data_IF_631873474492
#
_entry.id   IF_631873474492
#
_cell.length_a   1.000
_cell.length_b   1.000
_cell.length_c   1.000
_cell.angle_alpha   90.00
_cell.angle_beta   90.00
_cell.angle_gamma   90.00
#
_symmetry.space_group_name_H-M   'P 1'
#
loop_
_entity.id
_entity.type
_entity.pdbx_description
1 polymer ?
#
# COMPACT_ATOMS: atom_id res chain seq x y z
N UNK A 1 -11.88 -46.91 15.96
CA UNK A 1 -12.28 -45.78 14.80
C UNK A 1 -10.81 -45.64 14.16
N UNK A 2 -10.59 -45.72 13.00
CA UNK A 2 -9.71 -45.15 11.36
C UNK A 2 -9.24 -43.61 12.53
N UNK A 3 -7.87 -43.68 13.07
CA UNK A 3 -7.30 -42.62 13.51
C UNK A 3 -7.37 -41.66 12.30
N UNK A 4 -8.29 -40.76 11.90
CA UNK A 4 -8.51 -39.80 11.10
C UNK A 4 -7.58 -38.21 11.02
N UNK A 5 -6.31 -38.11 11.87
CA UNK A 5 -5.78 -37.14 12.49
C UNK A 5 -4.96 -36.23 11.15
N UNK A 6 -5.04 -35.23 10.96
CA UNK A 6 -4.82 -34.65 9.78
C UNK A 6 -2.77 -34.60 9.35
N UNK A 7 -2.25 -34.71 10.68
CA UNK A 7 -1.41 -35.13 10.74
C UNK A 7 -1.27 -36.68 10.25
N UNK A 8 -1.56 -37.67 9.94
CA UNK A 8 -1.58 -39.46 8.84
C UNK A 8 -1.75 -38.41 7.56
N UNK A 9 -2.75 -38.07 7.11
CA UNK A 9 -3.12 -37.49 5.88
C UNK A 9 -1.76 -37.01 5.32
N UNK A 10 -1.18 -35.17 5.85
CA UNK A 10 -0.68 -34.95 5.25
C UNK A 10 1.19 -35.82 5.16
N UNK A 11 1.33 -36.49 6.21
CA UNK A 11 2.38 -37.08 5.98
C UNK A 11 2.71 -38.33 5.06
N UNK A 12 1.37 -38.88 4.44
CA UNK A 12 1.06 -39.42 3.23
C UNK A 12 1.27 -38.69 1.95
N UNK A 13 1.73 -37.32 1.72
CA UNK A 13 1.64 -36.79 0.71
C UNK A 13 2.67 -36.96 -0.03
N UNK A 14 3.04 -37.53 -1.06
CA UNK A 14 4.70 -37.56 -2.10
C UNK A 14 5.03 -36.01 -1.89
N UNK A 15 6.35 -36.14 -2.25
CA UNK A 15 7.07 -34.98 -1.89
C UNK A 15 7.31 -33.78 -2.85
N UNK A 16 6.50 -34.53 -4.16
CA UNK A 16 5.94 -33.69 -5.44
C UNK A 16 5.24 -33.05 -5.42
N UNK A 17 4.38 -33.74 -4.48
CA UNK A 17 2.85 -32.68 -4.50
C UNK A 17 3.12 -31.30 -3.43
N UNK A 18 4.53 -31.50 -2.42
CA UNK A 18 3.93 -30.75 -1.41
C UNK A 18 4.23 -29.18 -1.83
N UNK A 19 5.43 -28.83 -3.14
CA UNK A 19 5.80 -27.50 -3.62
C UNK A 19 4.21 -27.10 -4.46
N UNK A 20 3.19 -27.56 -5.04
CA UNK A 20 2.41 -26.99 -6.36
C UNK A 20 1.35 -26.90 -5.25
N UNK A 21 1.36 -27.56 -3.84
CA UNK A 21 -0.10 -27.53 -2.66
C UNK A 21 0.56 -26.21 -1.70
N UNK A 22 1.82 -25.78 -1.73
CA UNK A 22 2.34 -24.48 -0.97
C UNK A 22 1.73 -23.19 -1.62
N UNK A 23 1.85 -23.74 -2.99
CA UNK A 23 1.95 -22.26 -4.10
C UNK A 23 0.25 -22.06 -4.17
N UNK A 24 -0.39 -23.75 -3.98
CA UNK A 24 -1.77 -22.63 -3.62
C UNK A 24 -2.16 -22.47 -2.55
N UNK A 25 -1.68 -23.11 -1.70
CA UNK A 25 -1.94 -22.45 -0.02
C UNK A 25 -1.62 -20.86 -0.07
N UNK A 26 -0.19 -20.52 -0.34
CA UNK A 26 0.45 -18.95 -0.30
C UNK A 26 -0.78 -18.26 -1.16
N UNK A 27 -1.25 -18.59 -2.32
CA UNK A 27 -2.28 -18.02 -3.48
C UNK A 27 -3.58 -17.43 -2.87
N UNK A 28 -4.43 -19.03 -2.10
CA UNK A 28 -5.60 -18.92 -0.92
C UNK A 28 -5.40 -18.08 -0.20
N UNK A 29 -3.66 -17.63 0.71
CA UNK A 29 -3.40 -16.65 1.52
C UNK A 29 -3.75 -15.36 1.40
N UNK A 30 -3.37 -15.21 -0.06
CA UNK A 30 -2.91 -13.94 -0.83
C UNK A 30 -4.77 -13.58 -0.97
N UNK A 31 -5.66 -14.34 -0.96
CA UNK A 31 -6.87 -13.66 -1.44
C UNK A 31 -7.50 -12.83 0.12
N UNK A 32 -6.83 -12.87 0.86
CA UNK A 32 -7.10 -11.71 1.89
C UNK A 32 -6.78 -10.84 1.76
N UNK A 33 -5.55 -10.36 0.94
CA UNK A 33 -5.26 -8.77 0.78
C UNK A 33 -6.24 -8.24 -0.48
N UNK A 34 -6.46 -7.00 -0.66
CA UNK A 34 -6.77 -6.18 -1.48
C UNK A 34 -6.48 -6.28 -2.70
N UNK A 35 -7.49 -6.49 -3.25
CA UNK A 35 -9.03 -5.88 -3.41
C UNK A 35 -10.04 -7.18 -2.85
N UNK A 36 -9.77 -8.52 -2.82
CA UNK A 36 -10.76 -9.21 -2.77
C UNK A 36 -11.20 -9.32 -1.34
N UNK A 37 -10.01 -9.33 -0.34
CA UNK A 37 -10.74 -9.01 1.08
C UNK A 37 -11.32 -9.97 1.60
N UNK A 38 -10.86 -11.56 1.52
CA UNK A 38 -11.34 -12.57 1.39
C UNK A 38 -10.43 -13.31 2.83
N UNK A 39 -10.72 -12.54 4.14
CA UNK A 39 -10.14 -12.78 5.23
C UNK A 39 -10.40 -14.34 5.17
N UNK A 40 -11.29 -15.25 5.74
CA UNK A 40 -11.23 -16.15 6.42
C UNK A 40 -10.93 -17.24 5.40
N UNK A 41 -10.90 -17.12 3.79
CA UNK A 41 -10.50 -18.11 3.04
C UNK A 41 -8.85 -17.46 3.25
N UNK A 42 -8.64 -16.65 3.48
CA UNK A 42 -7.11 -16.20 3.58
C UNK A 42 -6.36 -17.22 4.99
N UNK A 43 -7.25 -17.36 6.30
CA UNK A 43 -6.89 -17.76 7.36
C UNK A 43 -7.02 -19.04 7.10
N UNK A 44 -7.59 -19.92 6.42
CA UNK A 44 -7.97 -21.23 5.87
C UNK A 44 -6.36 -21.66 4.88
N UNK A 45 -6.07 -20.41 3.68
CA UNK A 45 -4.53 -20.36 3.16
C UNK A 45 -3.42 -20.59 4.08
N UNK A 46 -3.41 -20.24 5.22
CA UNK A 46 -2.16 -19.92 6.35
C UNK A 46 -2.50 -20.50 6.89
N UNK A 47 -3.46 -21.46 7.53
CA UNK A 47 -3.77 -22.70 8.45
C UNK A 47 -3.30 -23.52 7.83
N UNK A 48 -3.19 -24.02 5.95
CA UNK A 48 -2.83 -24.84 5.16
C UNK A 48 -1.03 -24.98 4.99
N UNK A 49 -0.75 -23.40 5.14
CA UNK A 49 0.85 -23.31 5.14
C UNK A 49 1.27 -23.80 6.20
N UNK A 50 0.63 -23.63 7.05
CA UNK A 50 1.61 -23.99 8.56
C UNK A 50 1.14 -25.46 8.80
N UNK A 51 -0.12 -26.14 8.23
CA UNK A 51 -0.20 -27.92 8.51
C UNK A 51 0.72 -28.88 7.36
N UNK A 52 1.07 -27.49 6.43
CA UNK A 52 1.95 -28.40 5.29
C UNK A 52 3.89 -28.41 6.15
N UNK A 53 4.18 -27.26 6.38
CA UNK A 53 5.43 -27.22 7.34
C UNK A 53 5.57 -28.53 8.57
N UNK A 54 4.10 -28.55 9.27
CA UNK A 54 3.89 -29.50 10.19
C UNK A 54 4.39 -31.00 9.54
N UNK A 55 4.58 -31.35 7.99
CA UNK A 55 4.32 -33.06 7.05
C UNK A 55 5.74 -32.77 6.73
N UNK A 56 6.84 -31.83 6.81
CA UNK A 56 8.37 -31.46 6.27
C UNK A 56 9.12 -32.58 7.88
N UNK A 57 10.28 -32.73 6.87
CA UNK A 57 10.50 -33.78 7.76
C UNK A 57 12.15 -33.78 7.67
N UNK A 58 12.79 -32.86 6.73
CA UNK A 58 13.99 -32.68 6.52
C UNK A 58 13.58 -30.74 6.48
N UNK A 59 14.76 -29.88 6.74
CA UNK A 59 15.19 -28.38 6.94
C UNK A 59 14.90 -28.21 5.12
N UNK A 60 15.69 -28.51 4.05
CA UNK A 60 15.16 -28.84 2.90
C UNK A 60 13.72 -28.65 2.40
N UNK A 61 13.30 -29.53 3.09
CA UNK A 61 11.41 -29.90 2.73
C UNK A 61 10.72 -28.30 3.22
N UNK A 62 11.12 -28.04 4.31
CA UNK A 62 10.92 -26.91 5.09
C UNK A 62 11.15 -25.91 4.14
N UNK A 63 12.24 -25.16 3.47
CA UNK A 63 12.61 -24.18 2.64
C UNK A 63 11.89 -24.85 1.33
N UNK A 64 11.50 -25.71 0.65
CA UNK A 64 10.85 -26.26 -0.61
C UNK A 64 9.16 -25.42 -0.45
N UNK A 65 8.77 -25.76 1.17
CA UNK A 65 7.33 -25.45 1.10
C UNK A 65 7.18 -24.41 1.37
N UNK A 66 8.12 -23.47 2.01
CA UNK A 66 8.41 -21.83 2.94
C UNK A 66 8.22 -21.06 1.62
N UNK A 67 9.29 -21.27 0.80
CA UNK A 67 9.44 -20.79 -0.59
C UNK A 67 8.33 -20.85 -1.62
N UNK A 68 7.83 -21.54 -1.75
CA UNK A 68 6.01 -22.52 -2.16
C UNK A 68 5.46 -21.31 -2.15
N UNK A 69 4.78 -21.36 -0.89
CA UNK A 69 4.08 -20.38 -0.10
C UNK A 69 4.24 -18.76 -0.21
N UNK A 70 5.23 -18.83 -0.81
CA UNK A 70 5.79 -17.15 -0.37
C UNK A 70 5.34 -16.75 -1.73
N UNK A 71 5.99 -17.19 -2.57
CA UNK A 71 5.78 -17.68 -4.04
C UNK A 71 4.10 -17.68 -4.26
N UNK A 72 3.80 -18.20 -4.05
CA UNK A 72 2.12 -18.00 -4.84
C UNK A 72 1.74 -17.14 -3.58
N UNK A 73 1.57 -16.84 -2.32
CA UNK A 73 1.19 -15.59 -1.94
C UNK A 73 1.82 -14.21 -2.69
N UNK A 74 2.96 -13.90 -2.58
CA UNK A 74 3.40 -12.56 -3.45
C UNK A 74 3.40 -12.60 -4.99
N UNK A 75 3.38 -13.82 -5.72
CA UNK A 75 2.79 -13.42 -6.89
C UNK A 75 1.57 -12.99 -7.13
N UNK A 76 0.64 -13.78 -6.43
CA UNK A 76 -0.51 -12.96 -6.44
C UNK A 76 -0.95 -11.72 -6.28
N UNK A 77 -0.17 -11.63 -5.19
CA UNK A 77 -0.59 -10.73 -4.09
C UNK A 77 0.36 -9.21 -4.87
N UNK A 78 1.25 -8.93 -5.87
CA UNK A 78 2.30 -8.46 -6.10
C UNK A 78 1.83 -8.32 -7.85
N UNK A 79 0.59 -8.62 -8.23
CA UNK A 79 0.42 -8.40 -9.78
C UNK A 79 0.14 -7.42 -10.47
N UNK A 80 0.13 -6.37 -9.34
CA UNK A 80 -0.22 -5.16 -9.91
C UNK A 80 1.30 -4.60 -9.99
N UNK A 81 2.46 -4.98 -10.38
CA UNK A 81 3.50 -4.99 -10.55
C UNK A 81 3.85 -5.10 -11.77
N UNK A 82 3.08 -5.41 -12.62
CA UNK A 82 2.47 -5.81 -13.94
C UNK A 82 1.95 -4.29 -14.79
N UNK A 83 1.28 -3.30 -14.15
CA UNK A 83 1.15 -2.49 -14.56
C UNK A 83 1.81 -1.32 -14.94
N UNK A 84 3.01 -0.98 -14.03
CA UNK A 84 3.93 0.38 -14.47
C UNK A 84 4.76 0.07 -15.62
N UNK A 85 4.72 -1.32 -16.10
CA UNK A 85 5.61 -1.46 -17.12
C UNK A 85 4.13 -1.79 -18.62
N UNK A 86 3.02 -1.40 -18.22
CA UNK A 86 2.10 -1.30 -19.02
C UNK A 86 2.06 0.07 -19.71
N UNK A 87 2.51 1.25 -18.85
CA UNK A 87 2.55 2.59 -19.43
C UNK A 87 2.97 2.67 -20.99
N UNK A 88 4.15 2.24 -20.70
CA UNK A 88 4.73 2.18 -22.20
C UNK A 88 5.13 0.80 -22.45
N UNK A 89 3.94 0.26 -22.83
CA UNK A 89 4.24 -1.63 -22.87
C UNK A 89 4.88 -2.16 -24.34
N UNK A 90 5.41 -1.30 -25.11
CA UNK A 90 5.94 -1.19 -26.40
C UNK A 90 7.38 -1.99 -26.04
N UNK A 91 8.04 -0.64 -25.44
CA UNK A 91 9.29 -0.47 -24.44
C UNK A 91 9.60 -1.48 -24.03
N UNK A 92 8.67 -1.77 -22.88
CA UNK A 92 8.89 -2.76 -21.33
C UNK A 92 8.11 -3.46 -20.98
N UNK A 93 6.82 -3.79 -22.12
CA UNK A 93 5.97 -5.21 -21.07
C UNK A 93 6.30 -6.33 -21.20
N UNK A 94 7.81 -6.58 -22.16
CA UNK A 94 8.28 -7.78 -22.07
C UNK A 94 8.82 -8.17 -20.74
N UNK A 95 9.44 -6.86 -19.99
CA UNK A 95 10.14 -6.98 -18.76
C UNK A 95 9.03 -7.36 -17.76
N UNK A 96 7.80 -7.43 -17.77
CA UNK A 96 6.85 -7.35 -16.49
C UNK A 96 6.96 -8.72 -16.00
N UNK A 97 6.76 -9.81 -16.77
CA UNK A 97 6.39 -11.28 -16.33
C UNK A 97 7.72 -11.57 -15.40
N UNK A 98 9.04 -11.33 -16.20
CA UNK A 98 10.08 -11.92 -15.56
C UNK A 98 10.23 -10.94 -13.58
N UNK A 99 9.88 -9.28 -13.65
CA UNK A 99 10.15 -8.73 -12.88
C UNK A 99 9.17 -9.02 -11.92
N UNK A 100 7.59 -9.43 -12.04
CA UNK A 100 6.92 -10.18 -10.80
C UNK A 100 7.66 -11.23 -10.04
N UNK A 101 7.73 -12.21 -11.47
CA UNK A 101 8.31 -13.80 -10.95
C UNK A 101 9.77 -13.48 -9.98
N UNK A 102 10.93 -12.57 -10.18
CA UNK A 102 12.07 -12.73 -9.61
C UNK A 102 11.57 -11.83 -8.39
N UNK A 103 10.52 -10.80 -8.16
CA UNK A 103 10.25 -10.31 -7.13
C UNK A 103 9.50 -10.63 -5.68
N UNK A 104 8.21 -11.72 -6.25
CA UNK A 104 7.81 -12.44 -5.76
C UNK A 104 8.80 -13.71 -5.24
N UNK A 105 9.77 -14.38 -5.80
CA UNK A 105 10.50 -15.54 -5.88
C UNK A 105 11.84 -14.92 -4.56
N UNK A 106 12.32 -13.33 -4.77
CA UNK A 106 13.54 -12.98 -3.89
C UNK A 106 12.84 -12.86 -2.85
N UNK A 107 11.58 -12.25 -2.68
CA UNK A 107 10.86 -12.20 -1.41
C UNK A 107 9.67 -13.23 -0.61
N UNK A 108 10.03 -14.39 -1.34
CA UNK A 108 9.51 -15.58 -0.85
C UNK A 108 10.45 -16.30 -0.26
N UNK A 109 12.21 -16.37 -0.51
CA UNK A 109 13.12 -16.38 0.17
C UNK A 109 13.54 -15.98 1.39
N UNK A 110 12.79 -14.53 2.39
CA UNK A 110 12.44 -14.47 3.70
C UNK A 110 11.30 -15.79 4.48
N UNK A 111 10.59 -15.96 3.43
CA UNK A 111 9.74 -17.11 4.38
C UNK A 111 10.31 -18.06 4.24
N UNK A 112 11.44 -18.37 3.06
CA UNK A 112 12.28 -19.59 2.63
C UNK A 112 13.09 -20.13 4.12
N UNK A 113 13.65 -19.41 4.30
CA UNK A 113 14.38 -18.63 5.46
C UNK A 113 13.58 -18.90 6.81
N UNK A 114 12.51 -18.25 7.16
CA UNK A 114 11.63 -18.97 8.46
C UNK A 114 11.30 -20.19 8.42
N UNK A 115 10.73 -21.03 7.78
CA UNK A 115 10.49 -22.25 7.73
C UNK A 115 11.93 -23.17 8.16
N UNK A 116 13.10 -22.94 6.99
CA UNK A 116 14.28 -23.86 7.21
C UNK A 116 14.85 -23.52 8.92
N UNK A 117 14.83 -22.26 9.48
CA UNK A 117 15.13 -21.55 11.02
C UNK A 117 14.29 -22.68 11.61
N UNK A 118 12.92 -22.62 11.82
CA UNK A 118 11.85 -23.27 12.33
C UNK A 118 12.45 -24.69 12.47
N UNK A 119 12.37 -25.21 11.53
CA UNK A 119 12.78 -26.75 10.88
C UNK A 119 14.02 -27.48 12.05
N UNK A 120 14.72 -26.73 12.87
CA UNK A 120 15.43 -27.26 13.82
C UNK A 120 15.01 -27.28 15.08
N UNK A 121 14.18 -26.56 15.33
CA UNK A 121 13.19 -26.66 16.28
C UNK A 121 12.80 -28.36 16.91
N UNK A 122 12.92 -28.57 18.32
CA UNK A 122 12.07 -29.75 18.52
C UNK A 122 10.85 -29.78 18.08
N UNK A 123 10.40 -31.08 18.20
CA UNK A 123 9.26 -31.00 17.16
C UNK A 123 7.68 -30.72 17.98
N UNK A 124 8.04 -30.49 19.41
CA UNK A 124 7.02 -29.99 20.06
C UNK A 124 6.69 -29.15 19.94
N UNK A 125 7.68 -27.87 19.58
CA UNK A 125 7.80 -26.78 19.45
C UNK A 125 8.00 -25.93 18.38
N UNK A 126 8.20 -27.07 17.16
CA UNK A 126 8.32 -26.59 15.70
C UNK A 126 7.30 -25.82 15.38
N UNK A 127 5.91 -25.67 14.95
CA UNK A 127 4.80 -24.76 15.32
C UNK A 127 5.00 -23.08 16.00
N UNK A 128 5.58 -23.00 16.62
CA UNK A 128 5.41 -21.98 17.89
C UNK A 128 6.96 -21.25 17.01
N UNK A 129 7.83 -22.12 17.13
CA UNK A 129 8.97 -21.62 15.86
C UNK A 129 8.92 -21.42 14.67
N UNK A 130 8.28 -21.62 14.11
CA UNK A 130 7.57 -21.33 12.78
C UNK A 130 7.25 -19.50 12.93
N UNK A 131 5.90 -19.80 13.85
CA UNK A 131 5.24 -18.17 14.11
C UNK A 131 6.29 -17.52 14.38
N UNK A 132 7.23 -17.85 15.41
CA UNK A 132 8.40 -16.21 15.71
C UNK A 132 9.52 -16.05 14.50
N UNK A 133 10.10 -17.77 14.16
CA UNK A 133 11.03 -16.95 13.04
C UNK A 133 10.44 -16.16 11.98
N UNK A 134 9.39 -16.71 11.30
CA UNK A 134 8.22 -16.12 10.22
C UNK A 134 8.01 -14.29 10.23
N UNK A 135 7.83 -14.31 11.84
CA UNK A 135 7.82 -12.80 11.96
C UNK A 135 8.68 -12.31 12.37
N UNK A 136 9.67 -13.12 12.47
CA UNK A 136 11.02 -12.34 12.57
C UNK A 136 11.67 -11.94 11.38
N UNK A 137 11.18 -13.11 9.90
CA UNK A 137 11.46 -12.98 8.84
C UNK A 137 10.60 -11.42 7.93
N UNK A 138 9.30 -11.44 8.66
CA UNK A 138 8.90 -10.42 8.05
C UNK A 138 8.75 -9.23 8.79
N UNK A 139 9.50 -8.89 9.78
CA UNK A 139 10.65 -7.74 10.28
C UNK A 139 11.62 -7.03 10.00
N UNK A 140 12.29 -8.88 9.21
CA UNK A 140 13.94 -8.32 8.66
C UNK A 140 13.54 -7.62 7.03
N UNK A 141 12.41 -8.49 6.61
CA UNK A 141 12.30 -8.01 5.06
C UNK A 141 11.72 -6.49 5.05
N UNK A 142 10.95 -5.90 6.37
CA UNK A 142 10.51 -4.40 5.99
C UNK A 142 11.93 -3.53 6.11
N UNK A 143 13.16 -3.99 6.19
CA UNK A 143 14.63 -3.22 6.73
C UNK A 143 15.16 -3.94 5.57
N UNK A 144 16.14 -4.84 5.37
CA UNK A 144 16.98 -5.21 4.29
C UNK A 144 16.69 -4.74 3.12
N UNK A 145 17.68 -4.45 2.54
CA UNK A 145 17.59 -3.92 1.08
C UNK A 145 16.96 -2.52 0.93
N UNK A 146 16.97 -1.98 2.14
CA UNK A 146 15.85 -0.83 2.18
C UNK A 146 14.64 -1.05 2.50
N UNK A 147 13.94 -2.46 2.56
CA UNK A 147 12.43 -2.91 3.05
C UNK A 147 11.42 -3.03 2.11
N UNK A 148 11.02 -3.64 2.37
CA UNK A 148 9.86 -4.30 1.32
C UNK A 148 8.93 -4.74 2.32
N UNK A 149 7.90 -3.92 2.99
CA UNK A 149 6.74 -4.52 3.79
C UNK A 149 5.17 -5.06 2.89
N UNK A 150 5.17 -4.83 2.34
CA UNK A 150 4.16 -4.85 1.21
C UNK A 150 3.59 -6.34 1.92
N UNK A 151 2.20 -5.94 1.76
CA UNK A 151 1.38 -7.55 1.98
C UNK A 151 1.94 -8.30 3.44
N UNK A 152 2.07 -7.71 4.53
CA UNK A 152 2.27 -8.10 5.80
C UNK A 152 0.92 -9.49 6.04
N UNK A 153 1.60 -10.28 6.85
CA UNK A 153 0.16 -11.25 7.52
C UNK A 153 -0.72 -10.64 8.25
N UNK A 154 -0.37 -9.40 9.02
CA UNK A 154 -1.21 -8.71 9.65
C UNK A 154 -2.46 -8.16 9.09
N UNK A 155 -2.23 -7.65 7.54
CA UNK A 155 -2.87 -7.01 7.03
C UNK A 155 -4.37 -7.65 6.24
N UNK A 156 -4.63 -9.07 6.40
CA UNK A 156 -4.95 -9.94 6.13
C UNK A 156 -6.41 -9.58 7.28
N UNK A 157 -6.69 -9.47 8.42
CA UNK A 157 -7.20 -8.90 9.48
C UNK A 157 -7.91 -6.92 8.52
N UNK A 158 -6.90 -6.50 7.43
CA UNK A 158 -7.90 -5.14 7.21
C UNK A 158 -9.54 -5.12 7.07
N UNK A 159 -10.05 -6.20 6.58
CA UNK A 159 -11.87 -5.80 6.46
C UNK A 159 -12.59 -6.23 7.40
N UNK A 160 -11.83 -6.85 8.47
CA UNK A 160 -12.73 -7.09 9.69
C UNK A 160 -12.10 -6.16 10.98
N UNK A 161 -13.04 -6.61 12.35
CA UNK A 161 -12.59 -5.60 13.63
C UNK A 161 -11.28 -6.16 14.14
N UNK A 162 -10.59 -6.82 13.74
CA UNK A 162 -9.34 -7.04 14.09
C UNK A 162 -8.09 -6.21 13.87
N UNK A 163 -8.55 -5.82 12.70
CA UNK A 163 -7.27 -4.95 11.98
C UNK A 163 -6.86 -3.91 13.24
N UNK A 164 -8.09 -3.35 14.31
CA UNK A 164 -7.98 -2.66 15.27
C UNK A 164 -7.25 -2.74 16.05
N UNK A 165 -6.08 -3.85 16.64
CA UNK A 165 -4.92 -4.63 17.17
C UNK A 165 -3.69 -3.81 16.80
N UNK A 166 -3.56 -3.39 15.39
CA UNK A 166 -2.86 -2.59 14.84
C UNK A 166 -2.26 -1.69 15.30
N UNK A 167 -3.37 -0.88 16.22
CA UNK A 167 -2.89 0.63 17.42
C UNK A 167 -2.31 -0.08 18.45
N UNK A 168 -2.57 -0.66 18.76
CA UNK A 168 -2.09 -1.51 20.25
C UNK A 168 -0.50 -2.26 19.96
N UNK A 169 -0.91 -3.37 19.22
CA UNK A 169 0.91 -4.11 19.32
C UNK A 169 1.25 -3.63 17.65
N UNK A 170 0.60 -2.70 16.53
CA UNK A 170 1.84 -2.52 15.80
C UNK A 170 1.36 -3.70 14.26
N UNK A 171 1.60 -3.38 13.50
CA UNK A 171 1.39 -4.34 12.43
C UNK A 171 2.30 -5.59 12.18
N UNK A 172 3.69 -5.34 12.72
CA UNK A 172 4.68 -6.69 13.23
C UNK A 172 3.90 -7.74 14.25
N UNK A 173 3.47 -6.84 15.54
CA UNK A 173 2.82 -7.78 16.66
C UNK A 173 1.83 -8.45 16.00
N UNK A 174 1.00 -7.90 15.38
CA UNK A 174 -0.50 -8.54 14.65
C UNK A 174 0.04 -9.46 13.91
N UNK A 175 0.71 -9.57 13.19
CA UNK A 175 1.83 -10.57 11.70
C UNK A 175 1.64 -11.45 13.16
N UNK A 176 2.78 -11.13 14.21
CA UNK A 176 3.19 -12.74 15.40
C UNK A 176 2.34 -12.99 15.88
N UNK A 177 1.10 -12.53 16.27
CA UNK A 177 -0.20 -13.31 16.88
C UNK A 177 -1.35 -13.77 15.65
N UNK A 178 -0.97 -13.15 14.88
CA UNK A 178 -1.53 -14.01 13.83
C UNK A 178 -1.53 -15.35 13.19
N UNK A 179 -0.08 -15.56 13.33
CA UNK A 179 0.76 -16.44 12.99
C UNK A 179 0.58 -17.74 14.15
N UNK A 180 0.87 -17.13 15.34
CA UNK A 180 0.57 -17.77 16.85
C UNK A 180 -0.81 -18.35 16.61
N UNK A 181 -1.94 -17.91 16.01
CA UNK A 181 -3.18 -18.24 16.06
C UNK A 181 -2.84 -19.55 15.22
N UNK A 182 -2.76 -19.31 13.77
CA UNK A 182 -2.35 -20.32 12.64
C UNK A 182 -1.39 -22.27 13.28
N UNK A 183 -0.59 -21.36 14.46
CA UNK A 183 0.56 -22.36 15.00
C UNK A 183 -0.85 -23.22 16.24
N UNK A 184 -1.61 -22.18 16.68
CA UNK A 184 -2.38 -23.11 17.55
C UNK A 184 -3.31 -24.01 17.09
N UNK A 185 -4.13 -23.30 16.35
CA UNK A 185 -5.19 -24.03 15.43
C UNK A 185 -4.57 -25.46 14.70
N UNK A 186 -3.28 -25.42 14.32
CA UNK A 186 -2.74 -26.76 13.35
C UNK A 186 -2.65 -27.93 14.67
N UNK A 187 -1.91 -27.01 15.71
CA UNK A 187 -1.37 -28.05 16.68
C UNK A 187 -2.90 -28.61 17.66
N UNK A 188 -4.17 -27.92 17.18
CA UNK A 188 -5.34 -28.58 17.15
C UNK A 188 -5.61 -29.70 16.88
N UNK A 189 -5.58 -29.04 15.38
CA UNK A 189 -6.00 -30.48 14.32
C UNK A 189 -5.52 -31.44 14.12
N UNK A 190 -3.70 -31.52 14.52
CA UNK A 190 -3.07 -32.74 14.73
C UNK A 190 -3.24 -33.55 15.61
N UNK A 191 -3.97 -33.75 16.19
CA UNK A 191 -4.79 -34.35 17.60
C UNK A 191 -3.24 -34.73 18.85
N UNK A 192 -3.75 -35.74 19.16
CA UNK A 192 -3.31 -36.29 20.98
C UNK A 192 -3.20 -36.02 22.16
N UNK A 193 -2.99 -36.08 23.37
CA UNK A 193 -3.80 -36.12 24.15
C UNK A 193 -3.90 -34.30 25.18
N UNK A 194 -3.18 -32.99 24.49
CA UNK A 194 -2.83 -31.91 24.76
C UNK A 194 -3.56 -30.90 23.31
N UNK A 195 -4.30 -31.65 22.56
CA UNK A 195 -4.59 -31.39 20.82
C UNK A 195 -6.24 -30.09 21.30
N UNK A 196 -6.51 -30.21 22.46
CA UNK A 196 -7.39 -29.81 22.58
C UNK A 196 -7.47 -28.64 23.41
N UNK A 197 -6.80 -28.43 23.83
CA UNK A 197 -6.11 -27.69 25.13
C UNK A 197 -5.13 -26.41 23.81
N UNK A 198 -4.61 -26.84 22.89
CA UNK A 198 -4.14 -25.95 21.44
C UNK A 198 -5.21 -25.38 20.87
N UNK A 199 -6.51 -25.74 20.58
CA UNK A 199 -7.77 -26.15 19.79
C UNK A 199 -8.60 -24.97 20.69
N UNK A 200 -8.69 -25.33 22.01
CA UNK A 200 -8.99 -24.02 22.71
C UNK A 200 -8.89 -22.60 22.99
N UNK A 201 -7.25 -22.93 23.26
CA UNK A 201 -6.35 -21.55 22.81
C UNK A 201 -5.95 -20.85 21.40
N UNK A 202 -6.40 -21.53 20.55
CA UNK A 202 -6.84 -20.85 19.27
C UNK A 202 -8.36 -20.32 18.99
N UNK A 203 -9.04 -21.14 19.74
CA UNK A 203 -10.60 -20.34 19.68
C UNK A 203 -10.66 -19.22 20.78
N UNK A 204 -9.94 -19.58 21.82
CA UNK A 204 -9.77 -18.25 22.73
C UNK A 204 -9.30 -16.93 21.87
N UNK A 205 -8.17 -17.46 21.37
CA UNK A 205 -7.10 -15.86 20.65
C UNK A 205 -7.75 -15.35 19.67
N UNK A 206 -8.86 -16.53 18.91
CA UNK A 206 -9.52 -15.83 17.58
C UNK A 206 -10.57 -15.05 18.29
N UNK A 207 -10.73 -15.39 19.59
CA UNK A 207 -12.43 -14.50 19.78
C UNK A 207 -11.60 -13.44 20.77
N UNK A 208 -10.76 -13.35 21.10
CA UNK A 208 -9.81 -12.52 21.82
C UNK A 208 -9.80 -11.01 20.42
N UNK A 209 -9.54 -12.13 19.25
CA UNK A 209 -9.00 -10.68 18.21
C UNK A 209 -9.96 -9.92 17.71
N UNK A 210 -11.14 -10.76 17.25
CA UNK A 210 -12.31 -10.08 16.46
C UNK A 210 -13.21 -9.74 17.73
N UNK A 211 -13.07 -10.00 18.69
CA UNK A 211 -13.66 -9.10 20.21
C UNK A 211 -12.94 -7.82 20.78
N UNK A 212 -11.78 -8.10 20.86
CA UNK A 212 -11.29 -7.32 21.53
C UNK A 212 -10.58 -6.07 20.40
N UNK A 213 -10.35 -6.43 19.28
CA UNK A 213 -10.93 -5.55 17.82
C UNK A 213 -12.09 -4.71 17.61
N UNK A 214 -13.37 -5.46 18.04
CA UNK A 214 -14.20 -4.49 18.22
C UNK A 214 -14.57 -3.65 19.47
N UNK A 215 -14.10 -4.37 20.48
CA UNK A 215 -13.76 -3.08 21.49
C UNK A 215 -13.19 -1.97 20.77
N UNK A 216 -11.79 -2.16 20.43
CA UNK A 216 -11.16 -1.04 20.25
C UNK A 216 -11.71 0.18 18.93
N UNK A 217 -12.64 -0.57 18.25
CA UNK A 217 -13.16 0.13 17.26
C UNK A 217 -13.70 2.04 17.68
N UNK A 218 -13.17 2.80 17.45
CA UNK A 218 -13.54 4.36 17.89
C UNK A 218 -14.67 4.29 18.15
N UNK A 219 -15.44 4.71 18.85
CA UNK A 219 -16.68 5.66 18.37
C UNK A 219 -17.10 6.56 17.69
N UNK A 220 -18.57 6.88 16.51
CA UNK A 220 -18.69 7.82 15.75
C UNK A 220 -17.88 8.67 15.88
N UNK A 221 -17.36 10.06 15.55
CA UNK A 221 -16.77 11.08 15.88
C UNK A 221 -18.06 12.24 15.54
N UNK A 222 -17.98 13.05 16.57
CA UNK A 222 -19.49 14.13 15.99
C UNK A 222 -18.64 15.14 15.17
N UNK A 223 -18.84 15.38 13.60
CA UNK A 223 -18.13 15.88 12.59
C UNK A 223 -18.70 16.95 12.61
N UNK A 224 -19.45 18.08 13.53
CA UNK A 224 -20.08 18.88 13.92
C UNK A 224 -19.09 20.21 13.67
N UNK A 225 -18.79 21.09 13.24
CA UNK A 225 -17.57 22.23 13.21
C UNK A 225 -16.51 21.92 12.92
N UNK A 226 -16.10 20.99 12.45
CA UNK A 226 -14.60 20.53 11.76
C UNK A 226 -14.14 21.09 10.84
N UNK A 227 -12.80 21.44 10.66
CA UNK A 227 -12.43 21.62 9.29
C UNK A 227 -12.71 21.38 8.50
N UNK A 228 -13.09 21.58 7.16
CA UNK A 228 -13.32 20.69 5.74
C UNK A 228 -12.22 20.65 5.23
N UNK A 229 -11.96 19.41 4.45
CA UNK A 229 -10.65 19.40 3.41
C UNK A 229 -11.12 18.87 2.64
N UNK A 230 -10.50 19.74 1.60
CA UNK A 230 -10.64 19.08 -0.28
C UNK A 230 -9.49 18.31 -0.70
N UNK A 231 -9.99 17.44 -1.07
CA UNK A 231 -8.78 16.31 -1.94
C UNK A 231 -8.88 16.74 -3.19
N UNK A 232 -8.13 17.27 -4.11
CA UNK A 232 -8.03 17.34 -5.46
C UNK A 232 -7.54 16.29 -5.79
N UNK A 233 -8.37 15.73 -7.20
CA UNK A 233 -7.32 14.69 -8.17
C UNK A 233 -7.67 14.86 -9.38
N UNK A 234 -6.98 15.20 -10.25
CA UNK A 234 -6.75 15.79 -11.38
C UNK A 234 -7.17 14.59 -12.59
N UNK A 235 -7.38 13.37 -12.11
CA UNK A 235 -7.76 12.16 -13.33
C UNK A 235 -6.42 12.42 -14.14
N UNK A 236 -5.51 12.66 -14.24
CA UNK A 236 -4.29 12.60 -15.57
C UNK A 236 -3.92 10.81 -15.81
N UNK A 237 -3.99 10.61 -16.98
CA UNK A 237 -3.29 9.53 -17.59
C UNK A 237 -2.15 9.13 -17.46
N UNK A 238 -1.33 8.68 -17.13
CA UNK A 238 -0.19 8.05 -16.50
C UNK A 238 0.52 8.94 -17.87
N UNK A 239 0.42 8.18 -19.29
CA UNK A 239 1.11 8.80 -20.38
C UNK A 239 1.08 10.25 -20.54
N UNK A 240 -0.32 10.84 -20.68
CA UNK A 240 -0.08 12.30 -20.81
C UNK A 240 0.55 13.23 -19.42
N UNK A 241 0.87 12.88 -18.33
CA UNK A 241 0.60 13.45 -17.14
C UNK A 241 1.96 14.43 -17.46
N UNK A 242 3.11 13.99 -17.97
CA UNK A 242 4.35 14.79 -18.44
C UNK A 242 4.49 15.31 -19.96
N UNK A 243 3.07 15.43 -20.55
CA UNK A 243 2.86 15.58 -22.07
C UNK A 243 3.04 17.37 -21.68
N UNK A 244 3.91 18.18 -22.61
CA UNK A 244 3.93 19.27 -22.49
C UNK A 244 2.21 19.86 -23.01
N UNK A 245 1.73 19.34 -23.78
CA UNK A 245 0.29 19.61 -24.32
C UNK A 245 -0.97 19.69 -23.73
N UNK A 246 -0.77 18.49 -22.42
CA UNK A 246 -1.42 18.24 -21.58
C UNK A 246 -1.35 18.73 -20.15
N UNK A 247 -0.10 19.10 -19.70
CA UNK A 247 0.14 19.67 -18.41
C UNK A 247 -0.83 20.68 -17.94
N UNK A 248 -1.40 22.17 -18.94
CA UNK A 248 -1.85 23.10 -19.02
C UNK A 248 -3.53 22.65 -18.52
N UNK A 249 -4.15 21.82 -19.20
CA UNK A 249 -5.22 20.98 -18.68
C UNK A 249 -5.43 20.33 -17.59
N UNK A 250 -4.07 19.41 -17.06
CA UNK A 250 -4.09 19.31 -15.55
C UNK A 250 -4.19 20.55 -14.87
N UNK A 251 -3.35 21.14 -14.62
CA UNK A 251 -3.15 22.37 -13.89
C UNK A 251 -4.70 22.95 -13.95
N UNK A 252 -5.03 23.66 -14.67
CA UNK A 252 -6.43 24.28 -14.59
C UNK A 252 -7.72 23.50 -13.92
N UNK A 253 -7.38 22.10 -14.24
CA UNK A 253 -8.69 21.17 -13.75
C UNK A 253 -8.42 21.18 -12.00
N UNK A 254 -6.98 21.21 -11.86
CA UNK A 254 -7.01 20.76 -10.37
C UNK A 254 -7.23 22.74 -9.91
N UNK A 255 -7.15 23.29 -10.66
CA UNK A 255 -7.63 24.99 -9.91
C UNK A 255 -8.75 25.44 -9.96
N UNK A 256 -9.62 24.31 -10.77
CA UNK A 256 -10.96 25.02 -10.74
C UNK A 256 -11.65 23.84 -10.08
N UNK A 257 -11.14 22.55 -9.68
CA UNK A 257 -11.54 21.79 -8.59
C UNK A 257 -11.08 22.41 -7.40
N UNK A 258 -10.57 23.01 -7.03
CA UNK A 258 -9.92 24.08 -5.83
C UNK A 258 -10.99 25.07 -5.67
N UNK A 259 -11.58 26.21 -6.27
CA UNK A 259 -12.18 27.24 -6.58
C UNK A 259 -13.83 26.63 -6.54
N UNK A 260 -13.94 25.20 -6.68
CA UNK A 260 -15.36 24.80 -7.19
C UNK A 260 -16.21 25.22 -5.68
N UNK A 261 -17.37 25.39 -5.47
CA UNK A 261 -18.02 25.46 -3.92
C UNK A 261 -18.33 24.29 -3.39
N UNK A 262 -18.03 24.30 -2.15
CA UNK A 262 -18.16 22.70 -1.22
C UNK A 262 -19.63 22.03 -1.71
N UNK A 263 -19.66 20.97 -1.80
CA UNK A 263 -21.22 20.33 -1.84
C UNK A 263 -21.80 20.49 -0.17
N UNK A 264 -23.00 19.98 -0.17
CA UNK A 264 -23.77 19.77 0.47
C UNK A 264 -23.52 20.73 1.84
N UNK A 265 -23.58 22.29 1.14
CA UNK A 265 -23.95 23.28 1.94
C UNK A 265 -22.75 23.44 2.91
N UNK A 266 -21.45 22.82 3.24
CA UNK A 266 -20.25 23.03 3.39
C UNK A 266 -19.63 24.12 3.54
N UNK A 267 -18.87 24.66 4.45
CA UNK A 267 -18.53 25.64 4.94
C UNK A 267 -17.03 25.85 3.88
N UNK A 268 -16.32 26.44 2.90
CA UNK A 268 -15.33 26.92 1.90
C UNK A 268 -14.61 25.71 3.07
N UNK A 269 -13.25 25.07 2.03
CA UNK A 269 -12.29 24.24 2.80
C UNK A 269 -11.35 24.98 3.32
N UNK A 270 -10.83 24.93 4.91
CA UNK A 270 -9.73 25.33 5.47
C UNK A 270 -8.42 24.44 5.08
N UNK A 271 -8.64 23.63 4.44
CA UNK A 271 -7.58 23.00 3.47
C UNK A 271 -7.95 22.24 2.56
N UNK A 272 -6.92 22.54 1.10
CA UNK A 272 -6.92 22.09 0.33
C UNK A 272 -5.61 20.87 -0.26
N UNK A 273 -6.18 19.81 -0.41
CA UNK A 273 -4.51 19.00 -0.54
C UNK A 273 -4.68 18.11 -2.17
N UNK A 274 -3.98 19.00 -2.62
CA UNK A 274 -3.21 18.07 -4.24
C UNK A 274 -2.12 17.06 -4.09
N UNK A 275 -2.42 15.78 -4.89
CA UNK A 275 -1.26 14.82 -5.10
C UNK A 275 0.00 15.60 -5.03
N UNK A 276 0.89 13.84 -5.09
CA UNK A 276 2.54 13.97 -5.58
C UNK A 276 2.70 14.67 -6.96
N UNK A 277 3.35 15.37 -7.01
CA UNK A 277 4.21 15.97 -8.21
C UNK A 277 3.11 16.77 -8.97
N UNK A 278 2.22 17.26 -8.40
CA UNK A 278 0.96 18.39 -9.25
C UNK A 278 1.25 19.15 -9.79
N UNK A 279 2.69 19.97 -9.68
CA UNK A 279 3.16 21.32 -10.28
C UNK A 279 4.11 20.50 -10.97
N UNK A 280 4.32 20.55 -12.24
CA UNK A 280 5.38 19.81 -13.63
C UNK A 280 6.72 21.39 -13.29
N UNK A 281 7.09 22.00 -12.39
CA UNK A 281 7.86 23.17 -12.38
C UNK A 281 8.36 22.53 -10.56
N UNK A 282 9.89 23.24 -11.05
CA UNK A 282 10.59 23.18 -9.72
C UNK A 282 9.94 24.80 -8.91
N UNK A 283 10.06 24.21 -7.46
CA UNK A 283 9.31 25.02 -6.92
C UNK A 283 9.78 26.44 -6.71
N UNK A 284 11.30 26.77 -7.09
CA UNK A 284 11.67 27.68 -7.12
C UNK A 284 11.47 28.49 -8.42
N UNK A 285 11.02 28.17 -9.36
CA UNK A 285 9.85 28.73 -10.12
C UNK A 285 8.37 28.97 -10.29
N UNK A 286 7.96 28.30 -9.31
CA UNK A 286 6.27 28.28 -9.03
C UNK A 286 6.03 29.91 -8.67
N UNK A 287 6.34 30.47 -8.52
CA UNK A 287 5.22 31.87 -7.64
C UNK A 287 4.48 32.18 -8.43
N UNK A 288 4.33 31.85 -9.34
CA UNK A 288 2.89 32.13 -10.00
C UNK A 288 2.03 31.27 -10.15
N UNK A 289 2.55 30.11 -10.44
CA UNK A 289 1.58 28.64 -10.09
C UNK A 289 1.01 28.85 -8.88
N UNK A 290 1.77 28.50 -7.90
CA UNK A 290 1.20 29.10 -6.16
C UNK A 290 0.41 29.93 -6.68
N UNK A 291 0.59 31.34 -6.67
CA UNK A 291 -0.10 32.90 -6.44
C UNK A 291 -1.29 31.87 -7.00
N UNK A 292 -1.94 31.53 -8.43
CA UNK A 292 -2.84 31.31 -9.15
C UNK A 292 -4.16 29.82 -8.00
N UNK A 293 -2.89 28.93 -7.47
CA UNK A 293 -3.58 28.30 -6.71
C UNK A 293 -3.64 28.27 -5.14
N UNK A 294 -3.29 29.36 -4.62
CA UNK A 294 -3.32 29.69 -3.47
C UNK A 294 -4.68 30.78 -3.28
N UNK A 295 -4.88 31.64 -4.43
CA UNK A 295 -6.12 32.24 -4.04
C UNK A 295 -7.21 31.42 -5.02
N UNK A 296 -7.17 30.75 -5.77
CA UNK A 296 -8.12 29.70 -5.79
C UNK A 296 -8.67 28.96 -4.37
N UNK A 297 -7.61 28.97 -3.74
CA UNK A 297 -7.97 28.32 -2.17
C UNK A 297 -8.20 29.48 -1.03
N UNK A 298 -8.19 30.58 -1.54
CA UNK A 298 -8.65 31.21 -0.07
C UNK A 298 -10.20 31.34 0.14
N UNK A 299 -10.07 31.04 1.41
CA UNK A 299 -9.42 31.63 2.74
C UNK A 299 -8.41 30.27 3.19
N UNK A 300 -8.69 29.66 2.53
CA UNK A 300 -8.39 28.33 3.00
C UNK A 300 -6.71 28.04 2.57
N UNK A 301 -6.36 27.04 3.03
CA UNK A 301 -4.47 26.64 2.65
C UNK A 301 -4.66 25.29 1.74
N UNK A 302 -3.79 25.78 1.09
CA UNK A 302 -3.07 24.41 0.10
C UNK A 302 -2.09 23.71 0.31
N UNK A 303 -1.85 21.87 0.07
CA UNK A 303 -0.68 21.36 0.50
C UNK A 303 -0.83 21.15 -0.78
N UNK A 304 0.67 21.15 -1.46
CA UNK A 304 0.79 20.25 -2.88
C UNK A 304 2.10 19.73 -3.11
N UNK A 305 2.15 18.59 -3.51
CA UNK A 305 3.44 18.18 -4.27
C UNK A 305 3.82 19.07 -5.50
N UNK A 306 5.38 19.32 -5.13
CA UNK A 306 6.13 19.61 -6.34
C UNK A 306 7.44 19.18 -5.80
N UNK A 307 8.34 19.42 -7.06
CA UNK A 307 10.21 19.13 -6.83
C UNK A 307 10.31 20.31 -6.51
N UNK A 308 11.75 20.51 -5.78
CA UNK A 308 12.54 22.17 -5.36
C UNK A 308 14.15 21.13 -5.59
N UNK A 309 14.75 22.03 -6.21
CA UNK A 309 16.32 21.94 -6.38
C UNK A 309 16.93 22.55 -5.09
N UNK A 310 18.37 22.09 -4.80
CA UNK A 310 19.02 22.80 -3.64
C UNK A 310 20.27 22.31 -3.54
N UNK A 311 20.99 22.84 -4.12
CA UNK A 311 22.49 22.83 -4.29
C UNK A 311 22.83 21.85 -5.13
N UNK A 312 22.29 21.84 -6.00
CA UNK A 312 22.21 20.87 -7.91
C UNK A 312 21.58 19.56 -7.07
N UNK A 313 21.24 19.23 -5.80
CA UNK A 313 19.92 18.09 -5.60
C UNK A 313 18.64 18.24 -5.95
N UNK A 314 17.61 17.38 -6.23
CA UNK A 314 16.39 17.05 -6.84
C UNK A 314 15.62 16.86 -5.52
N UNK A 315 14.84 17.09 -5.02
CA UNK A 315 13.85 16.75 -4.02
C UNK A 315 12.65 16.59 -4.28
N UNK A 316 12.09 15.67 -4.31
CA UNK A 316 10.39 15.03 -4.00
C UNK A 316 9.55 15.82 -3.03
N UNK A 317 8.89 16.95 -3.15
CA UNK A 317 8.49 17.80 -2.27
C UNK A 317 7.49 18.03 -1.76
N UNK A 318 6.78 18.32 -0.43
CA UNK A 318 5.28 18.67 -0.55
C UNK A 318 5.47 20.19 0.73
N UNK A 319 4.71 21.07 0.30
CA UNK A 319 4.58 22.68 0.57
C UNK A 319 3.34 22.70 0.68
N UNK A 320 3.61 23.81 2.13
CA UNK A 320 2.18 23.82 2.66
C UNK A 320 2.24 25.62 2.60
N UNK A 321 1.11 26.30 1.63
CA UNK A 321 1.21 27.64 1.02
C UNK A 321 -0.30 28.22 1.61
N UNK A 322 -0.04 29.37 2.11
CA UNK A 322 -1.42 30.59 1.89
C UNK A 322 -1.23 31.76 1.27
N UNK A 323 -2.63 32.32 1.54
CA UNK A 323 -2.58 32.97 -0.10
C UNK A 323 -1.20 33.64 -0.37
N UNK A 324 -0.95 34.26 -1.30
CA UNK A 324 0.07 34.18 -2.71
C UNK A 324 1.01 33.39 -2.45
N UNK A 325 2.07 33.79 -3.52
CA UNK A 325 3.30 32.93 -3.98
C UNK A 325 4.12 32.54 -2.46
N UNK A 326 3.97 32.43 -1.02
CA UNK A 326 4.53 32.18 0.03
C UNK A 326 3.91 31.13 0.58
N UNK A 327 6.01 29.77 0.55
CA UNK A 327 5.47 28.73 0.97
C UNK A 327 5.52 28.73 2.52
N UNK A 328 4.98 28.21 3.77
CA UNK A 328 5.44 28.67 5.21
C UNK A 328 5.87 27.37 5.78
N UNK A 329 6.02 26.04 4.92
CA UNK A 329 6.66 25.04 5.47
C UNK A 329 6.78 24.21 4.49
N UNK A 330 7.73 23.53 4.41
CA UNK A 330 8.50 22.26 3.25
C UNK A 330 8.95 21.11 3.93
N UNK A 331 8.56 19.55 2.82
CA UNK A 331 8.77 18.57 3.69
C UNK A 331 9.50 17.62 2.25
N UNK A 332 10.75 17.29 2.56
CA UNK A 332 10.95 16.47 1.28
C UNK A 332 11.42 14.84 1.60
N UNK A 333 11.34 13.94 0.59
CA UNK A 333 10.43 12.53 0.95
C UNK A 333 11.92 11.77 1.36
N UNK A 334 11.73 11.48 2.49
CA UNK A 334 12.91 11.09 3.40
C UNK A 334 13.29 9.16 2.67
N UNK A 335 11.67 8.79 2.09
CA UNK A 335 12.35 7.09 2.21
C UNK A 335 11.86 7.15 0.84
N UNK A 336 13.07 6.71 -0.36
CA UNK A 336 12.85 6.46 -1.88
C UNK A 336 12.54 5.56 -2.38
N UNK A 337 11.75 5.49 -3.55
CA UNK A 337 11.70 3.80 -3.92
C UNK A 337 12.77 3.74 -4.77
N UNK A 338 13.62 2.37 -4.70
CA UNK A 338 14.34 1.79 -5.21
C UNK A 338 14.25 1.60 -6.83
N UNK A 339 15.17 1.82 -7.72
CA UNK A 339 14.93 1.96 -9.23
C UNK A 339 14.06 2.66 -10.04
N UNK A 340 13.22 3.52 -9.12
CA UNK A 340 12.22 4.78 -9.77
C UNK A 340 13.15 6.00 -8.98
N UNK A 341 13.05 5.99 -7.92
CA UNK A 341 13.60 7.43 -7.49
C UNK A 341 15.16 7.47 -7.54
N UNK A 342 16.26 6.48 -7.25
CA UNK A 342 17.42 6.47 -7.27
C UNK A 342 17.72 4.89 -7.66
N UNK A 343 19.03 4.67 -8.31
CA UNK A 343 19.91 3.52 -8.94
C UNK A 343 20.70 3.01 -6.94
N UNK A 344 19.91 2.03 -6.32
CA UNK A 344 20.82 0.85 -5.22
C UNK A 344 21.96 0.31 -6.60
N UNK A 345 23.33 1.16 -5.53
CA UNK A 345 24.32 0.18 -5.99
C UNK A 345 25.04 0.97 -7.48
N UNK A 346 24.25 2.56 -7.28
CA UNK A 346 24.67 2.67 -8.79
C UNK A 346 26.29 2.45 -9.58
N UNK A 347 27.14 2.45 -8.67
CA UNK A 347 28.40 2.38 -9.53
C UNK A 347 28.74 1.10 -9.98
N UNK A 348 28.19 -0.28 -9.51
CA UNK A 348 28.36 -1.51 -9.70
C UNK A 348 27.29 -1.48 -11.35
N UNK A 349 26.27 -1.14 -11.11
CA UNK A 349 25.75 -0.90 -12.73
C UNK A 349 25.90 -0.18 -13.70
N UNK A 350 26.79 1.00 -13.21
CA UNK A 350 27.47 1.85 -14.40
C UNK A 350 28.37 0.76 -14.51
N UNK A 351 28.62 0.67 -14.21
CA UNK A 351 30.68 -0.43 -14.95
C UNK A 351 29.44 -1.55 -15.81
N UNK A 352 28.73 -2.01 -15.73
CA UNK A 352 27.16 -2.71 -16.64
C UNK A 352 26.73 -1.95 -17.49
N UNK A 353 26.48 -0.72 -17.75
CA UNK A 353 26.23 0.35 -18.65
C UNK A 353 24.58 -0.31 -18.20
N UNK A 354 23.97 -0.39 -17.30
CA UNK A 354 22.34 -0.18 -17.07
C UNK A 354 22.19 0.84 -16.34
N UNK A 355 21.51 1.85 -16.85
CA UNK A 355 21.72 2.94 -15.99
C UNK A 355 20.02 2.89 -15.35
N UNK A 356 19.51 3.05 -14.33
CA UNK A 356 18.63 3.29 -13.72
C UNK A 356 17.52 4.31 -14.69
N UNK A 357 16.15 4.21 -14.72
CA UNK A 357 15.37 5.02 -15.00
C UNK A 357 15.19 6.64 -14.02
N UNK A 358 15.84 6.85 -13.05
CA UNK A 358 16.05 7.76 -12.05
C UNK A 358 17.35 8.47 -13.14
N UNK A 359 18.20 7.47 -13.48
CA UNK A 359 19.79 8.25 -13.97
C UNK A 359 19.23 8.96 -15.05
N UNK A 360 18.31 8.48 -16.01
CA UNK A 360 17.98 8.66 -17.50
C UNK A 360 17.14 10.29 -17.48
N UNK A 361 16.24 10.20 -16.24
CA UNK A 361 15.68 11.50 -16.53
C UNK A 361 16.09 12.95 -15.56
N UNK A 362 16.87 12.80 -14.23
CA UNK A 362 17.78 13.79 -14.20
C UNK A 362 18.37 13.33 -12.64
N UNK A 363 19.43 13.83 -12.06
CA UNK A 363 20.21 13.51 -11.22
C UNK A 363 19.06 12.84 -10.15
N UNK A 364 20.09 11.81 -9.43
CA UNK A 364 19.09 11.07 -8.55
C UNK A 364 18.84 11.71 -6.98
N UNK A 365 17.56 11.37 -7.19
CA UNK A 365 16.72 12.37 -5.83
C UNK A 365 17.43 12.53 -4.13
N UNK A 366 18.29 12.54 -3.66
CA UNK A 366 18.84 12.56 -2.38
C UNK A 366 17.60 12.17 -0.94
N UNK A 367 17.67 11.63 -0.04
CA UNK A 367 16.83 11.61 1.06
C UNK A 367 16.87 12.58 1.47
N UNK A 368 15.11 13.11 1.97
CA UNK A 368 15.03 14.54 2.90
C UNK A 368 15.73 14.54 4.15
N UNK A 369 16.37 15.13 4.78
CA UNK A 369 16.36 15.82 6.16
C UNK A 369 15.05 15.51 7.38
N UNK A 370 15.22 14.36 8.16
CA UNK A 370 14.58 13.92 9.38
C UNK A 370 13.08 13.80 9.28
N UNK A 371 12.21 13.85 10.57
CA UNK A 371 10.73 13.90 10.52
C UNK A 371 10.80 15.61 11.12
N UNK A 372 9.95 16.34 10.16
CA UNK A 372 9.18 17.50 10.19
C UNK A 372 8.05 17.14 10.69
N UNK A 373 7.14 17.53 11.38
CA UNK A 373 6.34 18.32 12.35
C UNK A 373 5.44 19.09 11.93
N UNK A 374 4.49 19.20 10.67
CA UNK A 374 3.42 20.28 10.51
C UNK A 374 2.81 20.89 11.36
N UNK A 375 3.26 22.53 12.13
CA UNK A 375 2.09 22.92 12.68
C UNK A 375 1.92 24.32 11.90
N UNK A 376 0.57 24.30 11.33
CA UNK A 376 -0.16 25.82 11.01
C UNK A 376 -0.12 26.23 12.27
N UNK A 377 -0.17 27.39 12.13
CA UNK A 377 0.51 28.86 12.81
C UNK A 377 -0.57 29.61 13.09
N UNK A 378 -2.14 29.06 12.62
CA UNK A 378 -3.15 29.53 12.43
C UNK A 378 -3.71 29.23 14.00
N UNK A 379 -4.32 30.12 15.19
CA UNK A 379 -4.83 29.78 16.51
C UNK A 379 -5.62 28.22 16.10
N UNK A 380 -5.78 27.11 15.51
CA UNK A 380 -6.04 26.02 15.51
C UNK A 380 -6.41 25.67 17.34
N UNK A 381 -7.26 26.11 17.73
CA UNK A 381 -7.52 25.72 19.68
C UNK A 381 -8.03 24.00 18.66
N UNK A 382 -7.36 22.92 18.46
CA UNK A 382 -7.41 21.76 18.50
C UNK A 382 -6.32 21.04 19.35
N UNK A 383 -6.61 20.93 20.62
CA UNK A 383 -5.63 20.00 21.56
C UNK A 383 -4.28 19.43 20.62
N UNK A 384 -3.43 20.00 20.27
CA UNK A 384 -1.92 18.90 19.46
C UNK A 384 -2.52 17.67 18.90
N UNK A 385 -2.72 17.11 18.19
CA UNK A 385 -2.17 16.15 17.33
C UNK A 385 -1.83 16.61 16.00
N UNK A 386 -0.53 16.22 16.10
CA UNK A 386 0.44 16.07 14.89
C UNK A 386 -0.20 16.07 13.56
N UNK A 387 0.36 16.12 12.32
CA UNK A 387 -0.22 15.52 11.00
C UNK A 387 1.56 15.57 10.63
N UNK A 388 1.49 13.90 11.10
CA UNK A 388 2.61 13.19 10.48
C UNK A 388 2.30 12.91 8.45
N UNK A 389 2.99 13.55 8.12
CA UNK A 389 3.61 13.32 6.32
C UNK A 389 4.15 12.26 6.10
N UNK A 390 3.57 11.08 5.56
CA UNK A 390 3.89 9.91 4.68
C UNK A 390 3.81 9.61 3.60
N UNK A 391 4.35 10.15 2.14
CA UNK A 391 4.18 9.83 0.84
C UNK A 391 4.19 8.63 -0.26
N UNK A 392 3.86 7.92 -0.45
CA UNK A 392 3.42 6.83 -1.31
C UNK A 392 4.10 5.82 -0.35
N UNK A 393 5.30 4.97 -0.88
CA UNK A 393 5.57 3.77 -0.10
C UNK A 393 5.96 4.07 1.30
N UNK A 394 5.92 4.92 1.83
CA UNK A 394 6.36 6.02 3.39
C UNK A 394 4.95 5.05 4.63
N UNK A 395 4.04 5.49 3.67
CA UNK A 395 2.49 5.04 4.21
C UNK A 395 3.40 3.59 5.08
N UNK A 396 3.75 2.22 4.17
CA UNK A 396 4.18 0.78 4.50
C UNK A 396 4.98 0.69 5.83
N UNK A 397 6.01 1.98 5.79
CA UNK A 397 6.93 1.93 6.55
C UNK A 397 6.44 1.94 8.25
N UNK A 398 6.65 1.16 8.82
CA UNK A 398 5.63 1.14 10.40
C UNK A 398 6.23 1.57 11.54
N UNK A 399 7.18 2.65 11.13
CA UNK A 399 7.50 3.15 13.05
C UNK A 399 6.95 4.32 13.27
N UNK A 400 5.77 3.62 13.88
CA UNK A 400 4.75 4.48 14.30
C UNK A 400 3.34 5.36 13.66
N UNK A 401 2.49 4.52 13.28
CA UNK A 401 1.41 4.46 13.18
C UNK A 401 0.64 5.75 14.17
N UNK A 402 0.31 6.62 13.09
CA UNK A 402 -0.79 7.51 14.00
C UNK A 402 -2.13 6.53 13.47
N UNK A 403 -3.60 6.38 14.37
CA UNK A 403 -5.19 6.17 13.44
C UNK A 403 -5.11 6.75 12.60
N UNK A 404 -5.36 5.66 11.19
CA UNK A 404 -6.04 6.01 10.51
C UNK A 404 -7.60 5.37 10.48
N UNK A 405 -8.70 6.00 10.22
CA UNK A 405 -10.45 5.77 10.68
C UNK A 405 -10.50 4.87 9.07
N UNK A 406 -11.02 4.00 8.88
CA UNK A 406 -11.26 3.43 7.73
C UNK A 406 -12.80 3.68 7.94
N UNK A 407 -13.41 4.51 6.86
CA UNK A 407 -14.93 4.49 6.83
C UNK A 407 -15.71 3.39 5.41
N UNK A 408 -16.58 3.35 6.13
CA UNK A 408 -17.31 2.34 5.53
C UNK A 408 -18.70 2.78 5.60
N UNK A 409 -19.31 3.29 4.16
CA UNK A 409 -20.47 4.06 4.26
C UNK A 409 -21.58 2.57 4.38
N UNK A 410 -23.00 3.33 5.85
CA UNK A 410 -24.18 2.36 5.62
C UNK A 410 -25.13 2.51 4.37
N UNK A 411 -25.37 1.15 3.37
CA UNK A 411 -26.68 1.26 2.54
C UNK A 411 -27.41 1.12 3.39
N UNK A 412 -28.22 1.68 3.88
CA UNK A 412 -29.65 1.33 4.10
C UNK A 412 -30.65 1.04 3.00
N UNK A 413 -31.61 -0.24 3.59
CA UNK A 413 -32.78 -0.69 2.96
C UNK A 413 -33.47 -0.05 2.51
N UNK A 414 -34.38 0.27 1.83
CA UNK A 414 -35.70 1.03 1.13
C UNK A 414 -35.85 1.84 0.51
N UNK A 415 -35.82 1.63 -1.17
CA UNK A 415 -36.76 2.37 -2.09
C UNK A 415 -36.81 1.71 -3.32
N UNK A 416 -37.69 1.22 -3.70
CA UNK A 416 -37.70 1.20 -5.36
C UNK A 416 -37.25 1.58 -5.83
N UNK A 417 -36.34 0.92 -7.18
CA UNK A 417 -36.33 1.46 -8.53
C UNK A 417 -37.32 2.13 -9.62
N UNK A 418 -36.99 3.16 -10.00
CA UNK A 418 -37.68 3.88 -11.17
C UNK A 418 -36.64 3.17 -12.24
N UNK A 419 -37.85 3.01 -13.20
CA UNK A 419 -36.77 2.49 -14.57
C UNK A 419 -36.58 3.68 -15.58
N UNK A 420 -35.34 3.51 -15.76
CA UNK A 420 -34.95 5.05 -16.58
C UNK A 420 -33.43 5.03 -16.75
N UNK A 421 -32.77 3.61 -16.55
CA UNK A 421 -31.31 3.79 -16.52
C UNK A 421 -30.70 2.57 -17.17
N UNK A 422 -31.14 1.97 -17.88
CA UNK A 422 -31.12 0.39 -18.31
C UNK A 422 -30.75 0.59 -19.64
N UNK A 423 -29.66 1.62 -19.99
CA UNK A 423 -29.34 1.93 -21.59
C UNK A 423 -28.27 2.56 -21.65
N UNK A 424 -27.22 2.52 -21.10
CA UNK A 424 -26.06 3.43 -21.83
C UNK A 424 -24.49 2.44 -21.63
N UNK A 425 -24.91 1.10 -21.49
CA UNK A 425 -23.45 -0.56 -21.53
C UNK A 425 -23.42 -1.13 -22.96
N UNK A 426 -23.83 -0.86 -23.59
CA UNK A 426 -23.84 -1.10 -25.26
C UNK A 426 -23.85 -0.14 -26.39
N UNK A 427 -22.61 0.51 -26.67
CA UNK A 427 -22.38 1.24 -28.20
C UNK A 427 -20.85 1.09 -28.46
N UNK A 428 -20.37 0.61 -29.11
CA UNK A 428 -18.87 0.68 -30.06
C UNK A 428 -19.15 2.11 -30.09
N UNK A 429 -17.79 2.85 -30.06
CA UNK A 429 -17.86 4.10 -30.51
C UNK A 429 -17.23 4.14 -31.79
N UNK A 430 -18.20 4.23 -32.62
CA UNK A 430 -18.01 5.23 -33.88
C UNK A 430 -17.46 6.51 -34.28
N UNK A 431 -16.14 6.50 -34.78
CA UNK A 431 -16.15 8.06 -35.07
C UNK A 431 -16.74 9.09 -36.19
N UNK A 432 -16.79 10.04 -35.97
CA UNK A 432 -17.41 11.33 -37.23
C UNK A 432 -16.38 12.48 -37.10
N UNK A 433 -16.08 12.70 -38.56
CA UNK A 433 -15.73 13.44 -38.82
C UNK A 433 -16.22 14.66 -39.16
N UNK A 434 -15.94 16.36 -38.42
CA UNK A 434 -16.34 17.39 -39.16
C UNK A 434 -15.11 19.02 -38.59
N UNK A 435 -14.45 19.20 -39.33
CA UNK A 435 -14.42 20.58 -39.87
C UNK A 435 -15.62 21.57 -39.16
N UNK A 436 -14.47 22.29 -38.59
CA UNK A 436 -14.66 23.95 -38.76
C UNK A 436 -15.14 24.56 -37.03
N UNK A 437 -14.25 25.07 -36.35
CA UNK A 437 -15.34 26.62 -36.14
C UNK A 437 -13.95 26.88 -35.22
N UNK A 438 -13.27 28.20 -35.46
CA UNK A 438 -12.42 29.42 -34.69
C UNK A 438 -13.25 29.77 -33.94
N UNK A 439 -13.20 30.27 -32.94
CA UNK A 439 -12.97 31.02 -31.87
C UNK A 439 -11.38 31.05 -31.43
N UNK A 440 -10.75 32.43 -31.53
CA UNK A 440 -9.56 32.87 -31.31
C UNK A 440 -9.92 33.15 -29.65
N UNK A 441 -8.92 32.81 -28.78
CA UNK A 441 -8.73 33.40 -27.27
C UNK A 441 -7.14 33.98 -26.76
N UNK A 442 -6.27 34.55 -26.92
CA UNK A 442 -4.78 34.66 -27.00
C UNK A 442 -4.05 34.19 -25.77
N UNK A 443 -3.39 33.67 -25.89
CA UNK A 443 -2.53 32.59 -24.97
C UNK A 443 -1.94 33.38 -24.48
N UNK A 444 -1.49 32.88 -23.08
CA UNK A 444 -0.71 33.37 -21.83
C UNK A 444 0.69 33.49 -21.86
N UNK A 445 1.50 34.45 -22.01
CA UNK A 445 3.01 34.34 -21.81
C UNK A 445 3.61 34.14 -20.99
N UNK A 446 3.84 32.71 -20.67
CA UNK A 446 4.62 32.23 -19.21
C UNK A 446 5.71 30.99 -19.85
N UNK A 447 5.03 29.79 -20.60
CA UNK A 447 5.80 29.05 -20.91
C UNK A 447 6.77 29.12 -22.60
N UNK A 448 8.03 29.99 -21.91
CA UNK A 448 9.31 30.34 -22.82
C UNK A 448 10.37 29.20 -21.89
N UNK A 449 11.20 28.48 -22.67
CA UNK A 449 12.03 27.89 -22.99
C UNK A 449 12.55 27.00 -21.93
#
# INVERSE_FOLDING_TARGET
MPDTSLGRRLDRLPRWSRLPIAIGAGAVMGLGQAPWDLTWLALAGLIAAVALFSATRRPLDAVGVGWGVGLGYFGLVLGWVLEPFQVDAAATGWMAPFALFFLAAGLALFWALAFWGAAYAPPRRRLFALAACWAAAELARAYVFTGFAWAMVGSLWAPVTAIQWSAVLGPHGLTFVTLGLAALAVAGLRGGRRAWRSGLGALLLFVALLGGGAALVPPLQDLADRPVVRLVQPNAPQQQKWDRAYIPMFFDRQVDFTAAPSHDGLPRPALTVWPETSLPMLLDHADEALGIVTDAAFPGEVVLGIQREEGGAWYNSLVLAGQGPRVSQVYDKHHLVPFGEYMPAAEIFQRWNIAGLAQRAAGATPPGRGRACWISGRSWAMRCRSFATRRCFRRICARRAAPICCFRSPMTPGSAPSPALTSIWHRPASVPSSRGCRCCAPPIPGFRR
#
